data_IF_687805109177
#
_entry.id   IF_687805109177
#
_cell.length_a   1.000
_cell.length_b   1.000
_cell.length_c   1.000
_cell.angle_alpha   90.00
_cell.angle_beta   90.00
_cell.angle_gamma   90.00
#
_symmetry.space_group_name_H-M   'P 1'
#
loop_
_entity.id
_entity.type
_entity.pdbx_description
1 polymer ?
#
# COMPACT_ATOMS: atom_id res chain seq x y z
N UNK A 1 33.85 9.41 24.56
CA UNK A 1 33.56 10.48 22.65
C UNK A 1 32.47 9.22 22.92
N UNK A 2 31.46 10.15 23.85
CA UNK A 2 30.73 11.12 23.69
C UNK A 2 29.47 11.10 22.29
N UNK A 3 27.82 11.28 22.50
CA UNK A 3 27.01 11.15 22.65
C UNK A 3 26.27 11.73 21.13
N UNK A 4 25.17 10.92 20.90
CA UNK A 4 24.36 11.49 19.65
C UNK A 4 23.29 10.90 19.39
N UNK A 5 21.83 10.97 20.26
CA UNK A 5 20.81 11.09 20.43
C UNK A 5 20.42 12.16 19.27
N UNK A 6 19.44 12.02 18.37
CA UNK A 6 18.64 13.10 17.70
C UNK A 6 17.67 13.75 18.72
N UNK A 7 17.73 14.92 18.41
CA UNK A 7 17.19 16.28 19.41
C UNK A 7 16.16 16.48 19.10
N UNK A 8 15.15 17.16 20.07
CA UNK A 8 13.48 17.34 19.94
C UNK A 8 13.40 18.61 19.50
N UNK A 9 14.62 19.08 19.15
CA UNK A 9 14.50 20.68 18.80
C UNK A 9 13.59 21.30 17.31
N UNK A 10 13.41 20.43 16.11
CA UNK A 10 13.40 20.96 14.97
C UNK A 10 11.73 20.93 15.08
N UNK A 11 11.07 21.58 16.01
CA UNK A 11 9.03 21.66 16.07
C UNK A 11 8.74 23.57 15.50
N UNK A 12 10.20 23.95 15.73
CA UNK A 12 9.54 25.94 15.30
C UNK A 12 9.79 26.31 14.63
N UNK A 13 9.01 27.06 13.67
CA UNK A 13 9.15 27.68 12.47
C UNK A 13 9.49 27.32 11.30
N UNK A 14 8.30 27.33 10.76
CA UNK A 14 8.48 28.25 9.20
C UNK A 14 7.70 28.62 8.28
N UNK A 15 7.22 30.06 8.43
CA UNK A 15 6.07 30.39 7.56
C UNK A 15 5.97 31.00 6.28
N UNK A 16 4.87 30.66 5.18
CA UNK A 16 4.95 31.08 4.19
C UNK A 16 5.29 30.91 3.00
N UNK A 17 4.33 30.30 2.12
CA UNK A 17 3.89 31.12 0.82
C UNK A 17 4.49 30.03 -0.76
N UNK A 18 3.32 29.65 -1.03
CA UNK A 18 3.13 29.26 -2.43
C UNK A 18 3.05 28.17 -2.99
N UNK A 19 1.53 27.82 -3.46
CA UNK A 19 0.57 28.14 -4.71
C UNK A 19 -0.68 27.71 -4.76
N UNK A 20 -1.50 28.41 -4.39
CA UNK A 20 -3.17 28.24 -4.43
C UNK A 20 -3.47 27.67 -6.14
N UNK A 21 -3.63 26.91 -6.67
CA UNK A 21 -4.69 26.42 -7.01
C UNK A 21 -6.47 26.68 -6.40
N UNK A 22 -7.29 27.60 -6.41
CA UNK A 22 -8.40 27.61 -6.28
C UNK A 22 -9.75 26.06 -5.90
N UNK A 23 -8.77 25.71 -4.78
CA UNK A 23 -10.00 24.57 -4.64
C UNK A 23 -11.01 25.40 -4.15
N UNK A 24 -12.38 24.60 -4.61
CA UNK A 24 -13.35 25.63 -4.04
C UNK A 24 -13.53 25.16 -2.30
N UNK A 25 -14.58 26.17 -1.97
CA UNK A 25 -13.95 26.77 -0.43
C UNK A 25 -14.77 25.52 0.11
N UNK A 26 -14.72 24.46 1.03
CA UNK A 26 -15.62 23.82 1.61
C UNK A 26 -16.24 24.23 2.67
N UNK A 27 -17.62 24.13 3.09
CA UNK A 27 -18.65 24.01 3.65
C UNK A 27 -18.06 24.33 4.99
N UNK A 28 -17.97 25.35 5.99
CA UNK A 28 -17.66 25.45 7.44
C UNK A 28 -18.72 25.09 8.11
N UNK A 29 -17.89 23.64 8.64
CA UNK A 29 -19.08 22.80 9.75
C UNK A 29 -19.01 21.66 9.36
N UNK A 30 -18.79 20.77 8.31
CA UNK A 30 -18.78 19.14 8.29
C UNK A 30 -17.22 19.00 8.62
N UNK A 31 -17.12 17.61 9.54
CA UNK A 31 -15.62 17.52 10.12
C UNK A 31 -14.82 16.82 8.22
N UNK A 32 -13.48 17.43 8.63
CA UNK A 32 -12.72 16.68 7.43
C UNK A 32 -12.93 14.92 7.62
N UNK A 33 -13.34 14.39 6.64
CA UNK A 33 -13.18 13.15 6.78
C UNK A 33 -12.07 12.67 5.23
N UNK A 34 -11.00 12.23 6.22
CA UNK A 34 -9.74 11.87 5.38
C UNK A 34 -9.44 10.43 4.96
N UNK A 35 -9.55 10.03 3.62
CA UNK A 35 -9.65 8.17 3.74
C UNK A 35 -7.89 8.89 3.04
N UNK A 36 -7.16 8.02 3.93
CA UNK A 36 -6.31 7.19 3.25
C UNK A 36 -5.95 5.68 3.17
N UNK A 37 -5.43 5.23 1.89
CA UNK A 37 -5.58 3.68 1.28
C UNK A 37 -4.19 3.25 1.48
N UNK A 38 -3.67 2.42 2.36
CA UNK A 38 -2.41 2.25 2.35
C UNK A 38 -2.53 0.62 1.44
N UNK A 39 -1.83 0.64 0.45
CA UNK A 39 -1.78 -0.64 -0.59
C UNK A 39 -0.44 -1.58 -0.24
N UNK A 40 -0.76 -2.68 0.24
CA UNK A 40 0.42 -4.09 1.05
C UNK A 40 0.24 -4.97 -0.01
N UNK A 41 1.28 -5.71 -0.36
CA UNK A 41 1.57 -6.96 -1.56
C UNK A 41 1.76 -7.87 -0.75
N UNK A 42 1.15 -9.28 -1.74
CA UNK A 42 1.73 -10.74 -1.28
C UNK A 42 1.31 -11.23 -0.36
N UNK A 43 0.16 -10.79 0.77
CA UNK A 43 -0.13 -11.62 1.81
C UNK A 43 -1.58 -11.96 1.98
N UNK A 44 -1.91 -13.48 2.36
CA UNK A 44 -3.04 -13.39 2.56
C UNK A 44 -3.14 -13.30 4.32
N UNK A 45 -4.41 -13.45 4.77
CA UNK A 45 -5.38 -13.07 5.96
C UNK A 45 -4.94 -14.05 6.81
N UNK A 46 -4.49 -15.16 6.68
CA UNK A 46 -4.16 -17.05 7.16
C UNK A 46 -2.56 -16.80 7.58
N UNK A 47 -1.99 -16.37 6.67
CA UNK A 47 -0.53 -15.83 6.92
C UNK A 47 -0.18 -15.25 7.72
N UNK A 48 -0.62 -13.59 7.64
CA UNK A 48 -0.56 -12.71 8.41
C UNK A 48 -0.96 -12.49 9.87
N UNK A 49 -2.43 -13.00 10.10
CA UNK A 49 -3.04 -12.75 11.01
C UNK A 49 -3.67 -13.85 11.66
N UNK A 50 -2.49 -15.01 12.27
CA UNK A 50 -3.20 -16.33 12.90
C UNK A 50 -3.72 -16.24 14.06
N UNK A 51 -2.90 -15.05 15.02
CA UNK A 51 -3.44 -14.52 16.49
C UNK A 51 -4.84 -13.93 16.58
N UNK A 52 -5.22 -13.49 15.63
CA UNK A 52 -6.42 -12.91 15.69
C UNK A 52 -7.37 -13.91 15.56
N UNK A 53 -7.68 -15.30 15.76
CA UNK A 53 -8.28 -16.30 16.17
C UNK A 53 -8.75 -16.14 17.43
N UNK A 54 -7.98 -15.36 17.89
CA UNK A 54 -8.15 -15.68 19.56
C UNK A 54 -8.75 -14.70 19.80
N UNK A 55 -9.02 -13.89 19.21
CA UNK A 55 -9.50 -12.47 19.17
C UNK A 55 -11.27 -12.28 18.21
N UNK A 56 -11.36 -13.32 17.83
CA UNK A 56 -12.79 -13.71 17.15
C UNK A 56 -13.13 -13.87 15.66
N UNK A 57 -11.75 -13.59 15.03
CA UNK A 57 -11.48 -13.43 13.47
C UNK A 57 -11.80 -14.94 12.91
N UNK A 58 -12.28 -14.98 11.95
CA UNK A 58 -12.62 -16.17 11.40
C UNK A 58 -11.16 -16.75 10.29
N UNK A 59 -9.88 -16.60 11.04
CA UNK A 59 -8.76 -16.55 10.53
C UNK A 59 -8.27 -18.24 10.81
N UNK A 60 -7.83 -19.26 10.07
CA UNK A 60 -7.05 -20.34 10.31
C UNK A 60 -6.11 -19.86 11.22
N UNK A 61 -5.70 -20.90 12.51
CA UNK A 61 -4.27 -20.91 13.77
C UNK A 61 -4.09 -21.76 13.34
N UNK A 62 -2.67 -22.64 12.80
CA UNK A 62 -2.45 -23.93 12.80
C UNK A 62 -1.24 -24.26 13.48
N UNK A 63 -1.08 -23.37 14.81
CA UNK A 63 -0.02 -23.44 15.44
C UNK A 63 1.55 -23.39 14.17
N UNK A 64 2.51 -23.61 15.30
CA UNK A 64 3.64 -23.59 14.64
C UNK A 64 4.20 -22.06 13.92
N UNK A 65 3.98 -20.87 14.66
CA UNK A 65 4.25 -19.87 14.10
C UNK A 65 5.46 -19.24 14.23
N UNK A 66 5.77 -18.55 12.32
CA UNK A 66 7.24 -18.13 12.65
C UNK A 66 7.59 -16.54 13.15
N UNK A 67 8.61 -17.05 14.44
CA UNK A 67 8.96 -15.49 14.78
C UNK A 67 9.71 -14.08 13.75
N UNK A 68 9.90 -15.01 12.61
CA UNK A 68 10.48 -14.25 11.56
C UNK A 68 10.00 -14.13 10.01
N UNK A 69 9.55 -13.45 9.44
CA UNK A 69 8.84 -13.84 7.98
C UNK A 69 9.86 -14.52 7.23
N UNK A 70 8.94 -15.52 6.47
CA UNK A 70 9.36 -16.41 5.43
C UNK A 70 10.16 -15.50 3.94
N UNK A 71 10.76 -16.17 3.86
CA UNK A 71 11.13 -15.44 1.98
C UNK A 71 11.97 -16.67 1.49
N UNK A 72 11.02 -16.93 0.39
CA UNK A 72 11.13 -16.21 -0.57
C UNK A 72 9.44 -15.98 -1.26
N UNK A 73 8.98 -14.85 -1.88
CA UNK A 73 7.40 -14.81 -2.15
C UNK A 73 7.08 -15.60 -3.32
N UNK A 74 5.99 -16.29 -2.48
CA UNK A 74 5.45 -17.35 -3.04
C UNK A 74 4.89 -17.27 -4.35
N UNK A 75 4.59 -18.55 -5.39
CA UNK A 75 3.70 -18.17 -6.77
C UNK A 75 2.34 -17.84 -6.35
N UNK A 76 1.86 -16.51 -6.97
CA UNK A 76 0.83 -15.58 -6.47
C UNK A 76 0.11 -15.53 -8.31
N UNK A 77 0.57 -16.65 -9.02
CA UNK A 77 -0.29 -15.76 -10.15
C UNK A 77 -1.37 -17.37 -10.33
N UNK A 78 -2.11 -16.81 -11.69
CA UNK A 78 -3.09 -17.68 -11.79
C UNK A 78 -3.25 -19.00 -11.88
N UNK A 79 -1.99 -19.17 -12.60
CA UNK A 79 -1.59 -20.77 -12.81
C UNK A 79 -1.08 -21.06 -11.72
N UNK A 80 -1.03 -20.67 -10.70
CA UNK A 80 -0.22 -21.31 -9.46
C UNK A 80 -1.75 -21.28 -8.46
N UNK A 81 -3.05 -21.03 -9.07
CA UNK A 81 -4.45 -20.99 -8.12
C UNK A 81 -5.03 -22.65 -8.88
N UNK A 82 -4.55 -22.24 -10.42
CA UNK A 82 -4.98 -23.38 -11.16
C UNK A 82 -4.31 -24.69 -10.73
N UNK A 83 -3.23 -24.82 -10.62
CA UNK A 83 -2.23 -25.94 -10.06
C UNK A 83 -2.61 -26.28 -8.99
N UNK A 84 -2.74 -25.29 -7.64
CA UNK A 84 -2.59 -26.05 -7.01
C UNK A 84 -4.49 -26.62 -6.23
N UNK A 85 -6.24 -25.68 -7.38
CA UNK A 85 -6.85 -26.56 -7.02
C UNK A 85 -6.94 -27.69 -7.77
N UNK A 86 -6.22 -28.18 -9.02
CA UNK A 86 -6.25 -29.44 -10.14
C UNK A 86 -5.22 -30.04 -8.33
N UNK A 87 -4.60 -30.11 -7.50
CA UNK A 87 -3.75 -31.64 -6.80
C UNK A 87 -2.62 -31.24 -7.26
N UNK A 88 -2.15 -30.68 -8.59
CA UNK A 88 -0.64 -31.14 -8.83
C UNK A 88 0.59 -29.57 -8.12
N UNK A 89 -0.04 -28.95 -7.66
CA UNK A 89 0.66 -27.76 -6.99
C UNK A 89 0.68 -28.04 -5.34
N UNK A 90 1.59 -28.36 -4.46
CA UNK A 90 1.86 -27.89 -3.27
C UNK A 90 1.53 -26.73 -2.75
N UNK A 91 0.62 -25.82 -2.02
CA UNK A 91 1.12 -24.87 -1.21
C UNK A 91 1.83 -24.70 -0.10
N UNK A 92 2.78 -23.88 0.20
CA UNK A 92 3.28 -23.82 1.20
C UNK A 92 2.34 -23.06 2.75
N UNK A 93 2.16 -24.44 3.64
CA UNK A 93 1.44 -24.26 4.98
C UNK A 93 2.01 -22.74 5.95
N UNK A 94 2.71 -21.93 5.40
CA UNK A 94 3.52 -21.25 6.33
C UNK A 94 2.43 -19.84 6.63
N UNK A 95 2.51 -20.02 8.81
CA UNK A 95 1.99 -19.06 9.45
C UNK A 95 3.15 -17.78 10.08
N UNK A 96 2.94 -16.61 10.17
CA UNK A 96 3.53 -15.88 10.99
C UNK A 96 3.34 -15.19 12.11
N UNK A 97 4.29 -14.97 13.32
CA UNK A 97 3.54 -14.84 14.69
C UNK A 97 3.47 -13.49 14.61
N UNK A 98 2.56 -12.83 14.21
CA UNK A 98 1.61 -11.35 13.76
C UNK A 98 2.00 -10.47 14.93
N UNK A 99 1.76 -10.81 16.40
CA UNK A 99 2.28 -10.12 17.36
C UNK A 99 3.84 -10.11 17.86
N UNK A 100 4.50 -10.26 16.91
CA UNK A 100 6.02 -10.57 16.81
C UNK A 100 6.79 -9.69 15.70
N UNK A 101 6.03 -10.55 14.15
CA UNK A 101 7.15 -9.98 13.01
C UNK A 101 6.31 -8.63 12.39
N UNK A 102 4.81 -8.63 13.03
CA UNK A 102 4.49 -7.09 12.32
C UNK A 102 3.22 -6.81 13.36
N UNK A 103 4.11 -6.13 14.43
CA UNK A 103 3.41 -5.83 16.00
C UNK A 103 2.01 -4.75 15.81
N UNK A 104 2.78 -3.93 14.88
CA UNK A 104 1.97 -2.57 14.48
C UNK A 104 0.73 -2.71 14.03
N UNK A 105 1.05 -3.59 12.84
CA UNK A 105 -0.12 -4.03 11.79
C UNK A 105 -1.20 -4.82 12.75
N UNK A 106 -0.51 -5.95 13.74
CA UNK A 106 -1.22 -6.64 14.64
C UNK A 106 -2.06 -5.77 15.73
N UNK A 107 -1.09 -4.89 15.81
CA UNK A 107 -1.79 -3.55 17.05
C UNK A 107 -3.31 -2.68 16.29
N UNK A 108 -3.23 -2.47 15.33
CA UNK A 108 -4.36 -1.57 14.21
C UNK A 108 -5.61 -3.18 14.60
N UNK A 109 -5.69 -4.17 13.77
CA UNK A 109 -6.61 -5.40 14.09
C UNK A 109 -6.91 -5.16 15.01
N UNK A 110 -6.40 -5.25 16.04
CA UNK A 110 -7.20 -5.76 17.85
C UNK A 110 -7.54 -4.61 18.03
N UNK A 111 -7.19 -3.39 17.63
CA UNK A 111 -7.54 -2.03 17.97
C UNK A 111 -8.86 -1.27 17.00
N UNK A 112 -8.70 -1.90 15.73
CA UNK A 112 -9.97 -1.00 14.53
C UNK A 112 -10.93 -2.26 14.16
N UNK A 113 -11.74 -1.96 13.22
CA UNK A 113 -11.85 -3.47 12.69
C UNK A 113 -11.01 -3.77 11.59
N UNK A 114 -11.12 -5.43 11.76
CA UNK A 114 -10.56 -6.05 11.14
C UNK A 114 -11.64 -7.07 10.14
N UNK A 115 -11.32 -7.29 8.75
CA UNK A 115 -12.27 -7.82 7.97
C UNK A 115 -11.56 -9.31 7.26
N UNK A 116 -12.08 -10.07 8.00
CA UNK A 116 -11.71 -11.36 7.98
C UNK A 116 -12.21 -11.94 6.73
N UNK A 117 -13.32 -11.09 5.45
CA UNK A 117 -13.27 -11.95 4.98
C UNK A 117 -13.54 -11.14 3.67
N UNK A 118 -12.58 -10.60 3.38
CA UNK A 118 -11.84 -9.60 2.10
C UNK A 118 -11.30 -10.14 0.91
N UNK A 119 -11.44 -10.72 -0.07
CA UNK A 119 -11.01 -11.13 -1.05
C UNK A 119 -10.84 -10.07 -2.57
N UNK A 120 -9.48 -10.89 -2.59
CA UNK A 120 -8.95 -10.44 -3.77
C UNK A 120 -9.09 -11.16 -5.20
N UNK A 121 -8.77 -10.92 -6.41
CA UNK A 121 -9.46 -11.44 -7.66
C UNK A 121 -8.45 -12.96 -7.34
N UNK A 122 -7.80 -13.60 -6.95
CA UNK A 122 -6.67 -14.93 -7.18
C UNK A 122 -6.41 -14.79 -8.10
N UNK A 123 -5.74 -13.74 -8.00
CA UNK A 123 -4.40 -13.37 -9.20
C UNK A 123 -3.06 -11.98 -8.79
N UNK A 124 -2.55 -12.00 -10.00
CA UNK A 124 -1.17 -11.09 -9.61
C UNK A 124 -1.74 -9.79 -9.29
N UNK A 125 -0.39 -8.84 -8.76
CA UNK A 125 -0.75 -8.07 -8.37
C UNK A 125 -1.53 -6.59 -9.21
N UNK A 126 -1.20 -6.49 -10.37
CA UNK A 126 -1.79 -5.06 -11.12
C UNK A 126 -2.98 -5.69 -11.56
N UNK A 127 -3.76 -6.66 -11.54
CA UNK A 127 -5.53 -6.94 -11.15
C UNK A 127 -6.23 -6.50 -9.93
N UNK A 128 -5.56 -6.62 -8.92
CA UNK A 128 -5.81 -6.46 -7.51
C UNK A 128 -5.94 -4.59 -7.65
N UNK A 129 -4.94 -4.29 -7.87
CA UNK A 129 -4.80 -2.75 -7.64
C UNK A 129 -5.40 -1.85 -8.55
N UNK A 130 -5.67 -2.57 -9.82
CA UNK A 130 -6.83 -2.13 -10.82
C UNK A 130 -7.98 -2.42 -10.19
N UNK A 131 -8.77 -3.54 -9.25
CA UNK A 131 -9.87 -2.96 -8.50
C UNK A 131 -9.76 -2.64 -7.68
N UNK A 132 -8.55 -1.92 -6.86
CA UNK A 132 -8.97 -0.85 -5.54
C UNK A 132 -9.06 0.45 -6.50
N UNK A 133 -8.34 0.67 -7.09
CA UNK A 133 -8.71 1.84 -8.07
C UNK A 133 -9.89 2.26 -8.75
N UNK A 134 -10.15 1.43 -10.08
CA UNK A 134 -11.22 1.52 -10.69
C UNK A 134 -12.70 0.27 -10.11
N UNK A 135 -12.40 -0.35 -9.77
CA UNK A 135 -13.21 -1.36 -9.15
C UNK A 135 -13.55 -2.32 -10.09
N UNK A 136 -12.67 -2.31 -10.94
CA UNK A 136 -12.81 -3.32 -12.44
C UNK A 136 -11.59 -3.82 -12.58
N UNK A 137 -11.28 -4.74 -13.35
CA UNK A 137 -10.03 -5.36 -14.31
C UNK A 137 -10.15 -5.96 -15.56
N UNK A 138 -9.29 -5.73 -16.59
CA UNK A 138 -9.67 -6.03 -17.78
C UNK A 138 -8.68 -7.10 -18.18
N UNK A 139 -7.88 -7.52 -16.84
CA UNK A 139 -7.03 -8.63 -17.43
C UNK A 139 -6.92 -9.15 -15.64
N UNK A 140 -6.33 -10.83 -15.69
CA UNK A 140 -6.02 -12.00 -15.09
C UNK A 140 -4.91 -11.93 -14.65
N UNK A 141 -4.32 -11.54 -15.23
CA UNK A 141 -2.47 -11.36 -14.94
C UNK A 141 -1.47 -9.83 -15.25
N UNK A 142 -0.85 -9.87 -14.83
CA UNK A 142 0.32 -8.42 -15.23
C UNK A 142 0.30 -8.60 -16.45
N UNK A 143 -0.11 -7.35 -17.77
CA UNK A 143 0.24 -6.85 -18.47
C UNK A 143 1.38 -6.52 -18.75
N UNK A 144 1.62 -6.12 -20.13
CA UNK A 144 2.51 -5.55 -20.59
C UNK A 144 2.92 -4.38 -19.69
N UNK A 145 3.94 -3.42 -19.65
CA UNK A 145 3.76 -1.86 -19.15
C UNK A 145 3.14 -0.94 -19.83
N UNK A 146 2.57 -1.02 -20.71
CA UNK A 146 2.49 0.16 -21.94
C UNK A 146 0.91 -0.06 -22.14
N UNK A 147 0.41 -1.49 -21.34
CA UNK A 147 -0.87 -1.67 -21.15
C UNK A 147 -1.62 -0.64 -20.67
N UNK A 148 -2.44 0.15 -21.33
CA UNK A 148 -3.40 1.52 -20.72
C UNK A 148 -4.80 1.37 -21.28
N UNK A 149 -5.87 1.34 -20.09
CA UNK A 149 -6.99 1.40 -20.89
C UNK A 149 -8.03 2.69 -20.40
N UNK A 150 -9.07 2.62 -20.76
CA UNK A 150 -10.20 3.69 -20.89
C UNK A 150 -11.27 3.32 -19.66
N UNK A 151 -10.71 2.94 -18.82
CA UNK A 151 -11.61 2.64 -17.29
C UNK A 151 -12.56 4.21 -15.89
N UNK A 152 -12.84 4.00 -15.72
CA UNK A 152 -13.11 5.56 -14.57
C UNK A 152 -12.13 4.90 -13.47
N UNK A 153 -11.83 5.88 -12.67
CA UNK A 153 -11.10 5.49 -11.46
C UNK A 153 -11.30 6.71 -10.23
N UNK A 154 -11.69 5.78 -9.03
CA UNK A 154 -11.72 6.67 -8.17
C UNK A 154 -11.42 8.36 -7.99
N UNK A 155 -10.49 8.45 -8.47
CA UNK A 155 -9.93 10.12 -8.51
C UNK A 155 -10.70 11.03 -9.07
N UNK A 156 -11.27 10.27 -10.23
CA UNK A 156 -11.76 11.25 -10.94
C UNK A 156 -13.33 11.37 -10.09
N UNK A 157 -13.76 10.00 -9.73
CA UNK A 157 -14.91 10.30 -8.81
C UNK A 157 -15.12 11.14 -7.71
N UNK A 158 -13.67 11.31 -6.85
CA UNK A 158 -12.86 12.56 -5.57
C UNK A 158 -13.44 13.72 -6.54
N UNK A 159 -12.48 14.35 -7.40
CA UNK A 159 -12.36 14.76 -7.90
C UNK A 159 -13.72 15.77 -8.35
N UNK A 160 -14.95 15.00 -9.20
CA UNK A 160 -16.06 15.25 -9.26
C UNK A 160 -16.83 15.67 -8.46
N UNK A 161 -16.36 15.41 -6.68
CA UNK A 161 -17.34 15.61 -6.24
C UNK A 161 -16.71 16.51 -5.30
N UNK A 162 -16.08 17.75 -6.05
CA UNK A 162 -15.44 18.87 -5.42
C UNK A 162 -13.83 18.42 -3.93
N UNK A 163 -13.50 17.11 -4.13
CA UNK A 163 -12.45 16.91 -3.19
C UNK A 163 -11.67 16.44 -4.20
N UNK A 164 -10.13 16.99 -2.66
CA UNK A 164 -8.59 16.85 -3.16
C UNK A 164 -8.31 15.08 -3.25
N UNK A 165 -7.28 14.99 -4.08
CA UNK A 165 -7.08 13.78 -3.96
C UNK A 165 -5.23 13.66 -4.58
N UNK A 166 -5.04 12.63 -4.00
CA UNK A 166 -3.31 12.09 -4.05
C UNK A 166 -3.29 10.69 -4.28
N UNK A 167 -2.13 10.52 -5.57
CA UNK A 167 -1.61 8.85 -5.55
C UNK A 167 -0.47 9.23 -5.35
N UNK A 168 0.17 8.26 -4.14
CA UNK A 168 1.44 8.07 -3.82
C UNK A 168 1.95 6.63 -4.21
N UNK A 169 2.74 6.48 -5.22
CA UNK A 169 3.11 5.46 -6.38
C UNK A 169 4.86 5.23 -6.02
N UNK A 170 5.12 4.35 -6.90
CA UNK A 170 6.47 3.94 -7.53
C UNK A 170 7.02 4.98 -8.24
N UNK A 171 8.04 4.52 -8.99
CA UNK A 171 8.68 5.30 -10.17
C UNK A 171 8.37 5.66 -11.22
N UNK A 172 8.03 4.46 -11.67
CA UNK A 172 6.83 3.70 -12.92
C UNK A 172 5.46 4.88 -13.11
N UNK A 173 5.43 5.12 -12.33
CA UNK A 173 3.52 5.35 -11.57
C UNK A 173 2.98 4.51 -11.08
N UNK A 174 3.42 3.04 -11.48
CA UNK A 174 2.73 2.11 -10.99
C UNK A 174 2.31 1.84 -9.08
N UNK A 175 0.39 1.91 -9.26
CA UNK A 175 -0.32 0.70 -10.24
C UNK A 175 -1.49 2.01 -10.69
N UNK A 176 -0.93 3.03 -10.76
CA UNK A 176 -2.53 4.46 -11.51
C UNK A 176 -1.66 4.31 -13.25
N UNK A 177 -0.68 3.93 -13.82
CA UNK A 177 -0.03 4.38 -14.91
C UNK A 177 -0.79 3.01 -16.02
N UNK A 178 -1.58 2.54 -15.59
CA UNK A 178 -2.53 1.67 -16.73
C UNK A 178 -3.67 2.39 -17.55
N UNK A 179 -4.10 3.40 -16.36
CA UNK A 179 -5.52 4.14 -16.69
C UNK A 179 -5.09 5.66 -17.48
N UNK A 180 -6.16 5.80 -19.04
CA UNK A 180 -6.34 6.71 -19.71
C UNK A 180 -6.70 8.32 -19.10
N UNK A 181 -7.58 7.87 -18.33
CA UNK A 181 -8.23 9.45 -17.36
C UNK A 181 -7.54 9.68 -16.67
N UNK A 182 -6.16 9.59 -16.36
CA UNK A 182 -5.13 9.89 -15.44
C UNK A 182 -3.54 10.38 -16.58
N UNK A 183 -3.84 9.90 -17.36
CA UNK A 183 -2.94 10.87 -18.52
C UNK A 183 -2.75 12.09 -18.77
N UNK A 184 -4.15 12.96 -18.27
CA UNK A 184 -3.79 13.94 -18.64
C UNK A 184 -2.71 15.08 -17.78
N UNK A 185 -2.41 16.60 -17.89
CA UNK A 185 -1.63 16.81 -17.08
C UNK A 185 -2.27 17.10 -15.93
N UNK A 186 -3.13 17.18 -15.58
CA UNK A 186 -3.37 18.14 -14.39
C UNK A 186 -4.13 16.69 -13.49
N UNK A 187 -4.28 15.15 -14.26
CA UNK A 187 -4.16 14.68 -12.92
C UNK A 187 -2.70 14.13 -12.71
N UNK A 188 -2.06 14.14 -13.39
CA UNK A 188 -0.21 14.18 -13.37
C UNK A 188 0.35 14.88 -12.39
N UNK A 189 -0.48 16.09 -11.86
CA UNK A 189 0.03 17.25 -10.44
C UNK A 189 -0.22 16.27 -9.28
N UNK A 190 -0.87 15.75 -9.94
CA UNK A 190 -1.40 14.79 -8.23
C UNK A 190 -0.95 13.35 -7.82
N UNK A 191 0.10 13.12 -8.70
CA UNK A 191 0.47 11.73 -8.82
C UNK A 191 2.13 12.00 -8.66
N UNK A 192 2.42 11.47 -7.16
CA UNK A 192 3.68 11.92 -6.56
C UNK A 192 4.18 10.43 -6.96
N UNK A 193 5.65 10.41 -7.34
CA UNK A 193 6.34 9.33 -7.71
C UNK A 193 7.46 9.42 -6.64
N UNK A 194 7.91 8.35 -5.76
CA UNK A 194 9.11 7.90 -5.42
C UNK A 194 9.87 6.64 -5.22
N UNK A 195 11.12 6.95 -5.31
CA UNK A 195 12.20 5.93 -5.32
C UNK A 195 12.43 5.55 -3.96
N UNK A 196 12.32 6.73 -3.15
CA UNK A 196 13.59 6.63 -1.31
C UNK A 196 12.39 7.17 -0.68
N UNK A 197 12.14 6.32 0.34
CA UNK A 197 11.64 6.44 1.44
C UNK A 197 11.75 8.15 1.98
N UNK A 198 13.29 8.50 1.89
CA UNK A 198 13.66 9.85 2.35
C UNK A 198 12.99 11.47 1.39
N UNK A 199 12.58 10.78 0.13
CA UNK A 199 11.68 11.87 -1.13
C UNK A 199 10.17 11.42 -0.95
N UNK A 200 9.76 10.75 0.24
CA UNK A 200 8.68 10.11 0.26
C UNK A 200 7.19 11.61 0.42
N UNK A 201 6.80 11.86 -0.33
CA UNK A 201 5.78 13.18 -0.73
C UNK A 201 4.58 12.68 0.62
N UNK A 202 4.24 11.51 0.81
CA UNK A 202 3.64 11.23 1.45
C UNK A 202 3.44 11.96 2.77
N UNK A 203 5.02 11.38 3.08
CA UNK A 203 5.42 11.62 4.74
C UNK A 203 5.27 13.14 4.83
N UNK A 204 6.14 13.88 3.42
CA UNK A 204 6.13 15.32 3.83
C UNK A 204 4.91 15.79 4.10
N UNK A 205 4.34 15.51 2.85
CA UNK A 205 2.24 15.98 3.33
C UNK A 205 2.19 15.75 4.40
N UNK A 206 1.92 14.78 5.00
CA UNK A 206 1.35 14.12 6.22
C UNK A 206 1.91 15.16 7.47
N UNK A 207 3.46 15.41 7.61
CA UNK A 207 3.57 16.08 8.32
C UNK A 207 3.49 17.67 8.02
N UNK A 208 3.49 18.25 7.49
CA UNK A 208 2.80 19.41 6.77
C UNK A 208 1.43 19.69 7.33
N UNK A 209 0.49 18.22 7.30
CA UNK A 209 -0.95 18.63 7.58
C UNK A 209 -1.34 19.41 6.11
N UNK A 210 -1.10 18.65 5.11
CA UNK A 210 -1.50 18.96 3.40
C UNK A 210 -1.81 18.29 2.78
N UNK A 211 -2.20 16.89 3.22
CA UNK A 211 -2.66 15.37 2.71
C UNK A 211 -3.89 16.32 2.00
N UNK A 212 -4.45 15.57 0.93
CA UNK A 212 -5.68 15.46 0.38
C UNK A 212 -6.49 15.00 1.14
N UNK A 213 -7.96 15.06 0.49
CA UNK A 213 -9.01 14.60 1.20
C UNK A 213 -8.77 12.69 1.01
N UNK A 214 -8.47 12.43 0.01
CA UNK A 214 -7.93 11.13 -0.63
C UNK A 214 -6.86 11.08 -0.86
N UNK A 215 -6.21 9.57 -0.25
CA UNK A 215 -4.83 9.43 -0.31
C UNK A 215 -5.09 7.73 -0.70
N UNK A 216 -4.51 7.93 -2.12
CA UNK A 216 -3.81 6.45 -2.21
C UNK A 216 -2.12 6.00 -2.51
N UNK A 217 -1.71 5.29 -1.44
CA UNK A 217 -0.31 5.20 -1.28
C UNK A 217 -0.01 3.76 -1.21
N UNK A 218 0.73 3.73 -2.44
CA UNK A 218 1.83 2.65 -2.85
C UNK A 218 2.85 2.47 -2.58
N UNK A 219 3.28 1.83 -1.88
CA UNK A 219 4.87 2.02 -0.75
C UNK A 219 5.93 2.51 -1.62
N UNK A 220 6.57 2.94 -0.75
CA UNK A 220 8.25 3.32 -1.17
C UNK A 220 9.11 2.29 -1.36
N UNK A 221 10.08 2.24 -2.47
CA UNK A 221 10.84 0.91 -2.72
C UNK A 221 11.70 1.04 -1.20
N UNK A 222 11.54 -0.07 -0.63
CA UNK A 222 12.79 -0.17 0.38
C UNK A 222 11.94 0.01 2.06
N UNK A 223 10.70 0.03 2.61
CA UNK A 223 9.82 -0.41 3.66
C UNK A 223 9.43 -1.85 3.48
N UNK A 224 9.94 -2.27 2.98
CA UNK A 224 9.52 -3.88 2.85
C UNK A 224 10.60 -4.16 3.77
N UNK A 225 9.79 -4.96 4.50
CA UNK A 225 10.85 -5.45 5.75
C UNK A 225 11.39 -6.76 5.17
N UNK A 226 11.51 -7.37 4.13
CA UNK A 226 12.24 -8.15 3.23
C UNK A 226 13.17 -7.71 2.46
N UNK A 227 13.81 -6.60 2.83
CA UNK A 227 15.13 -5.71 2.77
C UNK A 227 16.09 -5.77 3.52
N UNK A 228 15.61 -5.44 4.78
CA UNK A 228 17.24 -5.28 5.69
C UNK A 228 17.44 -6.82 6.02
N UNK A 229 16.78 -7.93 6.17
CA UNK A 229 17.46 -9.02 6.58
C UNK A 229 19.25 -9.93 5.66
N UNK A 230 18.99 -9.57 4.53
CA UNK A 230 20.12 -9.10 3.82
C UNK A 230 21.41 -8.54 3.91
N UNK A 231 22.53 -9.04 4.79
CA UNK A 231 23.63 -8.93 4.83
C UNK A 231 24.40 -8.67 3.63
N UNK A 232 25.64 -7.32 4.11
CA UNK A 232 26.14 -6.72 3.28
C UNK A 232 27.26 -7.97 2.81
N UNK A 233 27.13 -8.56 1.80
CA UNK A 233 28.46 -9.39 1.17
C UNK A 233 29.41 -8.62 0.53
N UNK A 234 30.67 -8.77 1.84
CA UNK A 234 31.95 -8.06 1.18
C UNK A 234 32.18 -9.00 0.36
N UNK A 235 32.96 -8.55 -1.22
CA UNK A 235 33.85 -8.94 -1.92
C UNK A 235 35.02 -8.16 -2.09
N UNK A 236 36.13 -8.20 -1.42
CA UNK A 236 36.85 -7.71 -1.85
C UNK A 236 37.98 -8.99 -2.13
N UNK A 237 38.18 -8.42 -3.62
CA UNK A 237 39.41 -9.37 -3.99
C UNK A 237 40.76 -8.05 -4.40
#
# INVERSE_FOLDING_TARGET
>A
MQEGWLDETILSSAVSHAIRARQPARKRGTPMTRIVVLLQENKTPDYYFPTLAAWGAEIENRGHLRSAPPMPDPKHDRNAWVHFKMGDYTAATVQIDNDIVIPYYSWLAKQFTFCDHHFGLGTNSTSGHMLVIGGQTPTLRNPPPSSVWDLPTIFKHVERAGLSWGAFTGPDRYPVNHYTELGDPASQAHIFTSSDARSDRFIAMATQRTLPDFCLVWGPPGTRPDVEAGGRSSTRR
#
